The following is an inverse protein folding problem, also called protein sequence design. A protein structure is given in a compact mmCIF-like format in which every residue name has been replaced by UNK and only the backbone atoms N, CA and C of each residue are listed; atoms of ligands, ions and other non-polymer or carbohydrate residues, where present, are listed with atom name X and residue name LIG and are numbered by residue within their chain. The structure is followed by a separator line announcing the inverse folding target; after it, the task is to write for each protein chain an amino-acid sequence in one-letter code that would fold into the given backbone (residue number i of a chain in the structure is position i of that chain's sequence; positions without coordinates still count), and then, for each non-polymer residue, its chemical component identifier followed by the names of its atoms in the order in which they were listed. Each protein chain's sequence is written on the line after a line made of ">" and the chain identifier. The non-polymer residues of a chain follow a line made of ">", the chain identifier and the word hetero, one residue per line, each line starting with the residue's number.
data_IF_558845373078
#
_entry.id   IF_558845373078
#
_cell.length_a   1.000
_cell.length_b   1.000
_cell.length_c   1.000
_cell.angle_alpha   90.00
_cell.angle_beta   90.00
_cell.angle_gamma   90.00
#
_symmetry.space_group_name_H-M   'P 1'
#
loop_
_entity.id
_entity.type
_entity.pdbx_description
1 polymer ?
#
# COMPACT_ATOMS: atom_id res chain seq x y z
N UNK A 1 15.94 -29.87 4.90
CA UNK A 1 15.65 -28.18 4.78
C UNK A 1 16.12 -28.66 3.21
N UNK A 2 15.84 -28.25 2.24
CA UNK A 2 15.55 -28.28 0.86
C UNK A 2 16.26 -26.69 0.44
N UNK A 3 17.81 -27.73 0.11
CA UNK A 3 18.44 -26.85 -0.67
C UNK A 3 18.13 -26.27 -1.87
N UNK A 4 18.07 -24.48 -1.96
CA UNK A 4 17.43 -23.74 -2.62
C UNK A 4 17.30 -24.45 -3.98
N UNK A 5 16.58 -24.83 -4.91
CA UNK A 5 17.21 -24.94 -6.29
C UNK A 5 17.80 -23.86 -7.19
N UNK A 6 18.30 -23.82 -8.18
CA UNK A 6 19.39 -23.40 -8.89
C UNK A 6 18.42 -21.90 -9.29
N UNK A 7 17.25 -22.36 -9.49
CA UNK A 7 16.41 -20.88 -10.45
C UNK A 7 16.02 -20.05 -8.85
N UNK A 8 16.04 -20.33 -7.49
CA UNK A 8 16.24 -19.22 -6.70
C UNK A 8 17.45 -18.63 -6.39
N UNK A 9 18.76 -19.10 -6.25
CA UNK A 9 19.67 -18.41 -6.48
C UNK A 9 19.73 -17.54 -7.59
N UNK A 10 19.58 -17.76 -9.12
CA UNK A 10 19.45 -17.08 -10.25
C UNK A 10 18.21 -15.85 -9.85
N UNK A 11 17.43 -16.03 -9.66
CA UNK A 11 16.08 -15.23 -9.27
C UNK A 11 17.23 -14.23 -7.88
N UNK A 12 17.69 -14.37 -7.15
CA UNK A 12 18.12 -13.96 -6.20
C UNK A 12 19.51 -12.78 -6.35
N UNK A 13 20.56 -13.49 -7.20
CA UNK A 13 21.40 -12.90 -7.98
C UNK A 13 20.91 -11.85 -9.18
N UNK A 14 20.02 -11.83 -10.14
CA UNK A 14 19.36 -11.15 -11.08
C UNK A 14 18.55 -9.60 -9.73
N UNK A 15 18.11 -10.01 -8.97
CA UNK A 15 17.62 -9.12 -7.99
C UNK A 15 18.39 -7.85 -7.27
N UNK A 16 18.25 -6.80 -7.64
CA UNK A 16 19.18 -5.24 -7.46
C UNK A 16 18.17 -4.08 -6.64
N UNK A 17 18.28 -4.09 -5.71
CA UNK A 17 17.55 -3.08 -4.47
C UNK A 17 17.69 -1.84 -5.61
N UNK A 18 16.85 -1.00 -5.76
CA UNK A 18 16.56 0.70 -6.30
C UNK A 18 16.73 1.12 -4.94
N UNK A 19 15.71 0.90 -4.22
CA UNK A 19 15.57 2.01 -3.07
C UNK A 19 15.26 1.45 -1.58
N UNK A 20 15.63 1.68 -1.09
CA UNK A 20 15.36 1.67 0.55
C UNK A 20 14.81 2.77 1.31
N UNK A 21 13.94 2.63 2.10
CA UNK A 21 13.53 3.29 2.91
C UNK A 21 13.39 2.89 4.30
N UNK A 22 13.99 3.36 5.67
CA UNK A 22 13.67 2.86 6.78
C UNK A 22 12.79 3.21 7.78
N UNK A 23 12.04 3.15 8.68
CA UNK A 23 11.15 3.62 9.37
C UNK A 23 10.63 3.47 11.04
N UNK A 24 10.92 3.84 11.88
CA UNK A 24 10.23 3.27 13.23
C UNK A 24 8.59 3.19 13.43
N UNK A 25 8.71 1.55 13.86
CA UNK A 25 7.26 1.19 14.16
C UNK A 25 6.96 2.11 14.94
N UNK A 26 5.60 2.08 14.56
CA UNK A 26 4.77 3.61 15.90
C UNK A 26 3.74 2.13 16.55
N UNK A 27 3.45 2.29 17.55
CA UNK A 27 2.36 1.56 17.73
C UNK A 27 0.55 2.48 17.40
N UNK A 28 -0.37 0.79 17.16
CA UNK A 28 -1.57 1.33 16.75
C UNK A 28 -2.04 1.49 17.47
N UNK A 29 -3.07 3.38 17.36
CA UNK A 29 -3.56 4.20 18.61
C UNK A 29 -5.38 4.33 18.24
N UNK A 30 -6.29 3.73 19.08
CA UNK A 30 -7.35 3.12 19.27
C UNK A 30 -7.90 2.94 17.42
N UNK A 31 -7.14 2.21 16.83
CA UNK A 31 -7.25 1.21 15.51
C UNK A 31 -6.81 1.84 14.26
N UNK A 32 -5.87 3.27 14.62
CA UNK A 32 -5.11 3.94 13.30
C UNK A 32 -3.63 3.74 13.71
N UNK A 33 -2.91 3.42 12.73
CA UNK A 33 -1.75 3.70 12.74
C UNK A 33 -1.54 5.11 12.45
N UNK A 34 -2.03 5.92 12.13
CA UNK A 34 -2.02 7.63 11.62
C UNK A 34 -0.86 8.26 10.74
N UNK A 35 -0.46 6.69 9.91
CA UNK A 35 0.03 7.48 8.47
C UNK A 35 -0.45 6.30 7.37
N UNK A 36 -0.17 6.85 6.17
CA UNK A 36 -0.18 5.70 4.99
C UNK A 36 1.20 6.05 4.22
N UNK A 37 1.32 4.79 3.61
CA UNK A 37 2.73 4.45 3.31
C UNK A 37 2.59 5.49 1.64
N UNK A 38 3.19 5.92 0.99
CA UNK A 38 3.67 6.65 -0.14
C UNK A 38 4.51 5.87 -1.34
N UNK A 39 4.71 5.49 -2.77
CA UNK A 39 5.56 5.17 -3.21
C UNK A 39 4.88 5.67 -4.39
N UNK A 40 6.30 5.97 -5.25
CA UNK A 40 6.03 6.10 -6.76
C UNK A 40 6.93 5.76 -7.60
N UNK A 41 6.71 4.93 -8.33
CA UNK A 41 7.67 4.31 -8.73
C UNK A 41 7.96 4.71 -10.18
N UNK A 42 7.62 6.34 -10.68
CA UNK A 42 8.62 6.83 -11.71
C UNK A 42 10.28 7.06 -11.46
N UNK A 43 10.41 7.79 -9.83
CA UNK A 43 11.28 7.85 -9.25
C UNK A 43 11.98 6.94 -8.06
N UNK A 44 11.19 6.04 -7.97
CA UNK A 44 10.72 5.32 -6.96
C UNK A 44 11.10 5.47 -5.37
N UNK A 45 10.42 7.12 -5.18
CA UNK A 45 10.35 7.78 -3.95
C UNK A 45 9.34 6.74 -3.12
N UNK A 46 9.72 6.69 -1.77
CA UNK A 46 9.49 6.35 -0.75
C UNK A 46 9.26 7.07 0.74
N UNK A 47 8.16 7.50 0.79
CA UNK A 47 7.67 8.78 2.06
C UNK A 47 6.47 7.48 3.16
N UNK A 48 5.95 8.34 4.21
CA UNK A 48 5.17 8.56 5.01
C UNK A 48 4.35 9.51 5.23
N UNK A 49 2.96 9.37 4.41
CA UNK A 49 1.98 11.01 5.00
C UNK A 49 1.23 10.65 5.94
N UNK A 50 0.73 11.69 6.43
CA UNK A 50 -0.12 11.70 8.01
C UNK A 50 -1.33 11.37 7.40
N UNK A 51 -2.34 10.46 8.63
CA UNK A 51 -3.35 10.29 8.43
C UNK A 51 -4.23 11.37 9.39
N UNK A 52 -4.36 12.61 9.20
CA UNK A 52 -4.98 13.67 9.80
C UNK A 52 -6.72 13.60 10.66
N UNK A 53 -6.72 13.93 11.87
CA UNK A 53 -7.73 13.59 12.69
C UNK A 53 -9.11 13.82 11.84
N UNK A 54 -8.75 15.62 10.58
CA UNK A 54 -10.42 15.44 10.06
C UNK A 54 -10.16 14.47 8.81
N UNK A 55 -8.95 13.46 8.32
CA UNK A 55 -8.99 12.21 7.80
C UNK A 55 -9.97 11.32 7.90
N UNK A 56 -9.83 10.70 9.36
CA UNK A 56 -10.52 9.71 10.57
C UNK A 56 -11.96 10.52 10.69
N UNK A 57 -12.57 11.45 10.74
CA UNK A 57 -13.40 11.63 11.05
C UNK A 57 -14.60 12.25 9.88
N UNK A 58 -13.90 12.37 8.69
CA UNK A 58 -15.00 12.24 7.47
C UNK A 58 -14.95 11.06 6.75
N UNK A 59 -13.99 10.36 6.85
CA UNK A 59 -13.90 8.98 5.92
C UNK A 59 -13.64 7.81 6.86
N UNK A 60 -13.54 7.65 7.95
CA UNK A 60 -13.34 6.21 9.17
C UNK A 60 -11.95 5.33 8.66
N UNK A 61 -11.84 5.58 7.19
CA UNK A 61 -10.79 4.45 7.08
C UNK A 61 -11.31 3.66 5.77
N UNK A 62 -10.56 2.22 5.31
CA UNK A 62 -10.52 1.71 4.79
C UNK A 62 -11.09 2.43 3.46
N UNK A 63 -12.63 1.93 2.55
CA UNK A 63 -12.77 2.33 0.83
C UNK A 63 -12.72 4.22 1.35
N UNK A 64 -12.86 4.82 2.21
CA UNK A 64 -12.78 6.41 2.54
C UNK A 64 -11.53 7.08 2.38
N UNK A 65 -10.69 6.38 3.19
CA UNK A 65 -9.28 6.28 2.72
C UNK A 65 -9.10 6.64 1.24
N UNK A 66 -8.67 5.08 0.70
CA UNK A 66 -9.03 4.74 -0.66
C UNK A 66 -9.03 5.74 -1.41
N UNK A 67 -10.23 6.06 -1.12
CA UNK A 67 -11.32 7.10 -2.42
C UNK A 67 -10.55 8.50 -2.07
N UNK A 68 -10.44 8.89 -0.82
CA UNK A 68 -10.05 10.44 -0.69
C UNK A 68 -8.12 10.40 -1.10
N UNK A 69 -7.80 9.62 -0.83
CA UNK A 69 -6.25 9.59 -1.67
C UNK A 69 -6.44 9.43 -3.46
N UNK A 70 -7.07 8.32 -3.76
CA UNK A 70 -7.01 8.75 -4.78
C UNK A 70 -7.37 9.91 -5.39
N UNK A 71 -8.61 10.66 -4.90
CA UNK A 71 -9.51 12.13 -5.35
C UNK A 71 -8.41 13.46 -4.86
N UNK A 72 -7.37 13.07 -3.96
CA UNK A 72 -5.72 13.74 -3.90
C UNK A 72 -5.26 13.55 -4.93
N UNK A 73 -5.34 12.42 -6.16
CA UNK A 73 -3.77 11.96 -6.97
C UNK A 73 -4.04 12.13 -8.48
N UNK A 74 -5.49 12.65 -8.55
CA UNK A 74 -6.01 12.38 -10.45
C UNK A 74 -7.26 13.87 -10.13
N UNK A 75 -6.52 14.21 -11.54
CA UNK A 75 -7.75 15.36 -11.72
C UNK A 75 -9.07 14.85 -13.14
N UNK A 76 -10.12 15.40 -13.34
CA UNK A 76 -10.92 15.50 -14.43
C UNK A 76 -10.47 14.20 -15.87
N UNK A 77 -9.20 14.99 -16.02
CA UNK A 77 -8.62 14.63 -17.52
C UNK A 77 -7.72 13.31 -17.55
N UNK A 78 -7.57 13.57 -15.79
CA UNK A 78 -6.88 11.33 -15.82
C UNK A 78 -7.44 10.65 -16.36
N UNK A 79 -6.80 9.58 -16.85
CA UNK A 79 -6.92 8.27 -17.42
C UNK A 79 -6.20 6.87 -16.27
N UNK A 80 -7.12 5.59 -16.55
CA UNK A 80 -6.36 4.68 -15.90
C UNK A 80 -4.93 4.19 -16.06
N UNK A 81 -4.18 4.36 -17.26
CA UNK A 81 -2.80 4.47 -17.52
C UNK A 81 -2.15 5.70 -17.31
N UNK A 82 -2.47 6.47 -16.89
CA UNK A 82 -1.81 8.31 -16.58
C UNK A 82 -0.65 7.75 -15.22
N UNK A 83 0.44 8.12 -15.12
CA UNK A 83 1.15 7.73 -14.17
C UNK A 83 0.53 8.67 -12.65
N UNK A 84 -0.28 9.54 -12.84
CA UNK A 84 -0.61 10.16 -12.37
C UNK A 84 -1.81 9.06 -11.37
N UNK A 85 -2.27 8.58 -11.86
CA UNK A 85 -3.56 7.17 -11.08
C UNK A 85 -2.44 6.55 -10.02
N UNK A 86 -3.55 6.70 -9.03
CA UNK A 86 -2.82 5.66 -7.81
C UNK A 86 -3.82 4.36 -7.84
N UNK A 87 -3.00 3.69 -7.10
CA UNK A 87 -3.56 2.38 -6.92
C UNK A 87 -3.48 2.14 -5.25
N UNK A 88 -4.78 2.45 -4.60
CA UNK A 88 -4.54 2.39 -3.61
C UNK A 88 -5.16 1.46 -2.87
N UNK A 89 -4.47 1.19 -1.39
CA UNK A 89 -5.43 -0.24 -0.73
C UNK A 89 -4.92 0.36 0.48
N UNK A 90 -6.18 0.34 0.72
CA UNK A 90 -6.36 0.77 2.88
C UNK A 90 -7.17 -0.08 3.27
N UNK A 91 -6.75 -0.33 4.57
CA UNK A 91 -7.17 -0.76 5.74
C UNK A 91 -8.41 -0.04 6.47
N UNK A 92 -9.51 -1.24 7.27
CA UNK A 92 -10.27 -0.19 8.01
C UNK A 92 -9.58 0.11 9.78
N UNK A 93 -10.28 0.81 10.40
CA UNK A 93 -9.75 1.11 11.74
C UNK A 93 -9.71 -0.44 12.88
N UNK A 94 -10.67 -1.30 12.37
CA UNK A 94 -10.67 -2.57 13.12
C UNK A 94 -10.01 -3.59 12.34
N UNK A 95 -9.33 -3.16 11.35
CA UNK A 95 -8.38 -4.17 10.50
C UNK A 95 -7.50 -5.03 11.67
N UNK A 96 -7.21 -6.72 11.42
CA UNK A 96 -6.36 -7.24 12.62
C UNK A 96 -6.88 -7.32 13.85
N UNK A 97 -7.60 -6.67 14.54
CA UNK A 97 -8.46 -7.40 15.50
C UNK A 97 -9.07 -8.81 15.39
N UNK A 98 -8.66 -9.45 16.42
CA UNK A 98 -9.25 -10.65 16.16
C UNK A 98 -10.15 -10.70 17.16
N UNK A 99 -10.80 -9.96 17.86
CA UNK A 99 -11.88 -10.32 18.43
C UNK A 99 -12.89 -10.30 17.88
N UNK A 100 -13.02 -9.70 16.78
CA UNK A 100 -14.11 -9.56 15.41
C UNK A 100 -13.73 -10.07 13.97
N UNK A 101 -14.72 -10.96 13.91
CA UNK A 101 -14.76 -12.10 12.83
C UNK A 101 -14.47 -11.26 12.08
N UNK A 102 -13.76 -11.71 10.58
CA UNK A 102 -13.93 -10.96 9.26
C UNK A 102 -13.31 -9.74 9.41
N UNK A 103 -11.84 -8.98 10.19
CA UNK A 103 -11.48 -8.05 9.79
C UNK A 103 -10.19 -7.29 9.17
N UNK A 104 -9.98 -9.01 8.44
CA UNK A 104 -8.92 -8.83 7.63
C UNK A 104 -9.06 -8.10 6.02
N UNK A 105 -9.94 -7.54 6.01
CA UNK A 105 -10.33 -6.65 4.55
C UNK A 105 -9.86 -5.84 4.08
N UNK A 106 -9.00 -5.47 2.73
CA UNK A 106 -8.04 -4.41 2.05
C UNK A 106 -9.34 -4.58 1.18
N UNK A 107 -9.15 -2.77 0.96
CA UNK A 107 -10.07 -2.30 0.32
C UNK A 107 -8.48 -1.85 -0.68
N UNK A 108 -8.67 -1.91 -2.55
CA UNK A 108 -7.94 -1.75 -3.62
C UNK A 108 -9.29 -0.51 -4.22
N UNK A 109 -8.24 0.71 -4.78
CA UNK A 109 -9.39 1.74 -5.26
C UNK A 109 -8.17 2.19 -6.07
N UNK A 110 -8.72 2.68 -7.49
CA UNK A 110 -8.29 3.67 -8.49
C UNK A 110 -8.84 3.63 -9.91
N UNK A 111 -8.78 4.17 -10.92
CA UNK A 111 -9.37 4.71 -12.27
C UNK A 111 -9.32 3.13 -13.28
N UNK A 112 -10.78 2.59 -13.44
CA UNK A 112 -11.11 0.97 -13.45
C UNK A 112 -10.59 1.02 -15.53
N UNK A 113 -9.39 0.10 -15.95
CA UNK A 113 -8.99 0.40 -17.26
C UNK A 113 -10.62 -0.32 -17.91
N UNK A 114 -11.51 -1.12 -17.58
CA UNK A 114 -13.02 -1.32 -18.20
C UNK A 114 -13.76 -0.06 -18.19
N UNK A 115 -14.05 0.59 -17.32
CA UNK A 115 -15.04 1.59 -17.27
C UNK A 115 -14.69 2.95 -17.31
N UNK A 116 -13.38 3.09 -17.10
CA UNK A 116 -12.89 4.46 -17.14
C UNK A 116 -13.73 5.04 -16.16
N UNK A 117 -13.95 4.78 -14.89
CA UNK A 117 -14.24 5.41 -13.66
C UNK A 117 -13.75 5.04 -12.49
N UNK A 118 -13.85 5.41 -11.75
CA UNK A 118 -13.39 4.89 -9.95
C UNK A 118 -13.62 3.95 -9.83
N UNK A 119 -13.34 2.50 -9.29
CA UNK A 119 -13.66 1.49 -8.95
C UNK A 119 -13.03 0.67 -7.28
N UNK A 120 -13.48 0.14 -6.79
CA UNK A 120 -13.52 -0.20 -5.53
C UNK A 120 -13.57 -2.12 -5.92
N UNK A 121 -12.48 -2.38 -5.27
CA UNK A 121 -12.74 -3.54 -5.26
C UNK A 121 -12.18 -4.34 -3.51
N UNK A 122 -12.74 -5.53 -3.04
CA UNK A 122 -12.72 -5.56 -1.45
C UNK A 122 -12.02 -7.19 -1.78
N UNK A 123 -11.12 -7.26 -0.70
CA UNK A 123 -10.73 -8.65 -0.38
C UNK A 123 -10.02 -9.02 0.72
N UNK A 124 -10.24 -10.10 1.23
CA UNK A 124 -9.86 -10.67 2.69
C UNK A 124 -8.45 -11.49 2.53
N UNK A 125 -7.87 -11.58 3.81
CA UNK A 125 -7.30 -12.57 4.66
C UNK A 125 -6.16 -11.76 5.08
N UNK A 126 -4.26 -11.61 4.75
CA UNK A 126 -3.52 -11.44 5.94
C UNK A 126 -2.86 -10.58 5.15
N UNK A 127 -2.89 -9.94 4.33
CA UNK A 127 -2.21 -8.44 3.74
C UNK A 127 -2.64 -6.96 4.58
N UNK A 128 -4.17 -6.42 4.60
CA UNK A 128 -4.32 -5.45 5.14
C UNK A 128 -4.32 -5.73 6.95
N UNK A 129 -4.22 -6.82 7.29
CA UNK A 129 -3.74 -6.81 8.71
C UNK A 129 -1.71 -6.70 9.07
N UNK A 130 -1.07 -7.20 8.03
CA UNK A 130 0.27 -6.98 8.21
C UNK A 130 0.54 -5.72 7.75
N UNK A 131 -0.05 -4.81 6.62
CA UNK A 131 0.21 -3.52 6.51
C UNK A 131 -0.23 -2.95 7.70
N UNK A 132 -1.43 -3.29 8.21
CA UNK A 132 -1.63 -2.58 9.55
C UNK A 132 -0.51 -2.72 10.54
N UNK A 133 -0.17 -3.57 11.15
CA UNK A 133 0.98 -4.03 11.69
C UNK A 133 2.54 -3.81 11.36
N UNK A 134 3.09 -3.55 10.18
CA UNK A 134 3.71 -2.76 9.42
C UNK A 134 3.87 -0.96 9.74
N UNK A 135 2.45 -0.92 9.72
CA UNK A 135 2.15 0.54 10.80
C UNK A 135 1.91 1.64 10.01
N UNK A 136 1.18 0.99 8.35
CA UNK A 136 0.26 1.65 7.78
C UNK A 136 -1.33 2.10 7.31
N UNK A 137 -1.76 2.50 7.62
CA UNK A 137 -3.43 2.43 7.32
C UNK A 137 -4.06 2.46 5.79
N UNK A 138 -3.26 2.76 5.18
CA UNK A 138 -3.07 2.40 3.63
C UNK A 138 -2.05 2.68 2.31
N UNK A 139 -1.65 1.89 1.53
CA UNK A 139 -0.55 2.17 0.74
C UNK A 139 -0.73 2.56 -0.64
N UNK A 140 -0.36 3.63 -1.15
CA UNK A 140 -0.57 4.38 -2.50
C UNK A 140 0.56 4.38 -3.34
N UNK A 141 0.16 3.52 -4.62
CA UNK A 141 1.12 3.60 -5.13
C UNK A 141 0.80 4.20 -6.11
N UNK A 142 1.90 4.95 -7.11
CA UNK A 142 1.68 6.17 -7.91
C UNK A 142 2.72 6.01 -9.22
N UNK A 143 2.87 6.04 -10.29
CA UNK A 143 4.06 6.33 -11.05
C UNK A 143 4.02 4.90 -11.74
N UNK A 144 4.91 4.55 -12.65
CA UNK A 144 5.21 3.95 -13.33
C UNK A 144 6.95 3.31 -13.68
N UNK A 145 6.84 2.08 -12.84
CA UNK A 145 8.03 1.02 -12.90
C UNK A 145 9.18 1.85 -14.33
N UNK A 146 9.91 2.14 -14.43
CA UNK A 146 10.80 1.59 -15.79
C UNK A 146 11.34 -0.02 -16.49
N UNK A 147 11.24 -0.77 -15.02
CA UNK A 147 10.95 -2.56 -15.55
C UNK A 147 10.18 -2.93 -14.41
N UNK A 148 9.88 -4.71 -14.41
CA UNK A 148 9.02 -5.27 -13.53
C UNK A 148 10.06 -5.13 -11.93
N UNK A 149 9.04 -4.48 -10.73
CA UNK A 149 9.78 -4.30 -9.55
C UNK A 149 9.32 -4.93 -8.81
N UNK A 150 9.31 -5.11 -7.20
CA UNK A 150 9.07 -5.63 -6.25
C UNK A 150 9.27 -4.79 -5.12
N UNK A 151 7.98 -4.12 -4.70
CA UNK A 151 7.61 -3.86 -3.36
C UNK A 151 7.92 -4.37 -2.22
N UNK A 152 8.93 -4.29 -1.39
CA UNK A 152 8.81 -5.29 -0.30
C UNK A 152 8.50 -4.71 0.77
N UNK A 153 7.41 -5.38 1.80
CA UNK A 153 7.54 -3.91 2.81
C UNK A 153 7.87 -5.20 4.38
N UNK A 154 8.84 -4.95 5.26
CA UNK A 154 9.31 -5.70 6.17
C UNK A 154 8.81 -4.70 7.04
N UNK A 155 7.71 -5.27 8.07
CA UNK A 155 7.31 -4.63 9.27
C UNK A 155 7.87 -5.02 10.70
N UNK A 156 9.02 -5.92 10.50
CA UNK A 156 9.64 -6.61 11.74
C UNK A 156 10.61 -5.52 11.55
N UNK A 157 11.53 -5.62 10.71
CA UNK A 157 12.48 -4.76 10.72
C UNK A 157 12.63 -2.69 10.61
N UNK A 158 10.70 -2.75 10.03
CA UNK A 158 10.72 -1.05 9.92
C UNK A 158 10.81 -1.27 8.77
N UNK A 159 11.41 -2.00 7.11
CA UNK A 159 12.03 -1.00 5.99
C UNK A 159 10.70 -1.39 4.89
N UNK A 160 11.09 -0.58 3.66
CA UNK A 160 10.20 -1.17 2.63
C UNK A 160 11.78 -1.06 1.48
N UNK A 161 11.61 -1.85 0.91
CA UNK A 161 12.23 -1.47 -0.30
C UNK A 161 11.53 -2.09 -2.10
N UNK A 162 12.09 -1.15 -2.87
CA UNK A 162 11.76 -1.32 -4.41
C UNK A 162 12.56 -2.35 -4.73
N UNK A 163 12.86 -3.24 -5.55
CA UNK A 163 13.45 -4.44 -6.27
C UNK A 163 13.27 -4.53 -7.91
N UNK A 164 14.49 -4.80 -8.74
CA UNK A 164 14.13 -4.99 -9.78
C UNK A 164 14.50 -6.68 -9.96
#
# INVERSE_FOLDING_TARGET
>A
MDTPTTPIIELKAAHRLLTEYQYELRPVERGYANRTLYINLTDNTITEKPVTQQMKDLFTGGRGFALKLLWDAVDGDTTWDDSQNELVIANGPICGITAYPGTGKATVVTLSPLTHNVIDSNVGGYFAPFLKFAGFDALEIQGKAAEDVIIFIDGDSGKVTIEA
#
